data_IF_578549585580
#
_entry.id   IF_578549585580
#
_cell.length_a   1.000
_cell.length_b   1.000
_cell.length_c   1.000
_cell.angle_alpha   90.00
_cell.angle_beta   90.00
_cell.angle_gamma   90.00
#
_symmetry.space_group_name_H-M   'P 1'
#
loop_
_entity.id
_entity.type
_entity.pdbx_description
1 polymer ?
#
# COMPACT_ATOMS: atom_id res chain seq x y z
N UNK A 1 16.55 -5.13 -20.33
CA UNK A 1 15.43 -4.58 -19.25
C UNK A 1 15.17 -5.89 -18.53
N UNK A 2 15.41 -5.17 -17.34
CA UNK A 2 15.59 -6.23 -15.93
C UNK A 2 13.80 -6.10 -15.58
N UNK A 3 13.75 -7.69 -15.85
CA UNK A 3 12.41 -8.05 -15.82
C UNK A 3 12.39 -8.42 -14.20
N UNK A 4 11.37 -7.55 -13.42
CA UNK A 4 11.15 -7.08 -11.97
C UNK A 4 10.10 -8.52 -11.63
N UNK A 5 9.85 -8.84 -10.91
CA UNK A 5 9.36 -10.10 -10.37
C UNK A 5 8.05 -9.38 -10.22
N UNK A 6 7.60 -7.97 -10.20
CA UNK A 6 6.33 -7.55 -10.22
C UNK A 6 5.32 -7.85 -11.21
N UNK A 7 4.51 -8.22 -11.27
CA UNK A 7 3.64 -8.42 -12.81
C UNK A 7 3.29 -6.83 -13.12
N UNK A 8 3.12 -6.78 -14.18
CA UNK A 8 2.50 -5.62 -15.07
C UNK A 8 1.12 -4.91 -14.41
N UNK A 9 0.67 -5.73 -14.23
CA UNK A 9 -0.76 -5.50 -13.64
C UNK A 9 -1.28 -4.61 -12.41
N UNK A 10 -0.02 -4.93 -11.84
CA UNK A 10 -0.05 -4.24 -10.16
C UNK A 10 0.64 -3.03 -10.27
N UNK A 11 1.75 -2.62 -11.48
CA UNK A 11 2.22 -1.47 -11.75
C UNK A 11 1.34 -0.31 -12.07
N UNK A 12 1.76 1.27 -11.24
CA UNK A 12 1.03 2.27 -11.40
C UNK A 12 0.77 2.81 -10.08
N UNK A 13 -0.59 3.48 -10.00
CA UNK A 13 -0.74 4.18 -8.89
C UNK A 13 -1.83 4.34 -8.70
N UNK A 14 -2.74 3.77 -7.06
CA UNK A 14 -3.79 3.42 -6.81
C UNK A 14 -4.14 4.73 -5.65
N UNK A 15 -5.63 4.42 -5.43
CA UNK A 15 -5.62 5.18 -4.51
C UNK A 15 -7.56 4.76 -4.11
N UNK A 16 -7.41 5.24 -2.82
CA UNK A 16 -8.83 5.00 -2.18
C UNK A 16 -8.93 5.48 -1.12
N UNK A 17 -10.79 6.09 -1.36
CA UNK A 17 -11.11 6.87 -0.16
C UNK A 17 -11.59 6.63 1.05
N UNK A 18 -11.97 6.71 1.80
CA UNK A 18 -11.94 5.91 3.37
C UNK A 18 -13.16 7.08 4.22
N UNK A 19 -14.36 7.39 4.09
CA UNK A 19 -15.18 8.27 4.59
C UNK A 19 -14.83 7.79 6.32
N UNK A 20 -14.59 8.68 7.37
CA UNK A 20 -15.37 8.32 8.63
C UNK A 20 -15.48 9.38 10.01
N UNK A 21 -15.97 9.03 10.62
CA UNK A 21 -16.08 9.98 12.06
C UNK A 21 -15.70 11.32 11.65
N UNK A 22 -13.95 10.88 11.72
CA UNK A 22 -12.89 11.95 11.53
C UNK A 22 -12.82 13.09 10.50
N UNK A 23 -13.85 12.25 9.07
CA UNK A 23 -13.57 12.61 7.93
C UNK A 23 -12.60 12.06 7.09
N UNK A 24 -12.76 12.34 5.32
CA UNK A 24 -12.32 11.72 5.14
C UNK A 24 -10.46 11.05 4.54
N UNK A 25 -10.68 9.93 4.56
CA UNK A 25 -9.05 9.63 4.66
C UNK A 25 -8.87 9.27 3.16
N UNK A 26 -7.87 9.44 2.86
CA UNK A 26 -7.20 9.32 1.32
C UNK A 26 -5.76 8.30 1.27
N UNK A 27 -6.13 7.43 0.77
CA UNK A 27 -4.67 6.84 0.78
C UNK A 27 -4.04 6.67 -0.74
N UNK A 28 -3.33 6.63 -1.26
CA UNK A 28 -2.26 6.48 -2.46
C UNK A 28 -1.62 5.31 -2.21
N UNK A 29 -1.20 4.56 -2.96
CA UNK A 29 -0.63 3.31 -3.23
C UNK A 29 0.23 3.78 -4.62
N UNK A 30 1.55 3.03 -4.58
CA UNK A 30 2.15 3.54 -5.45
C UNK A 30 3.20 2.17 -5.92
N UNK A 31 3.19 1.11 -6.79
CA UNK A 31 3.46 0.19 -7.10
C UNK A 31 4.39 0.13 -8.22
N UNK A 32 5.83 0.01 -7.99
CA UNK A 32 6.79 0.05 -9.19
C UNK A 32 7.37 -1.36 -9.35
N UNK A 33 7.76 -1.01 -10.23
CA UNK A 33 9.07 -2.27 -10.65
C UNK A 33 10.09 -2.68 -9.60
N UNK A 34 10.35 -4.13 -9.40
CA UNK A 34 11.43 -4.55 -8.34
C UNK A 34 11.57 -6.10 -8.26
N UNK A 35 12.43 -6.37 -7.57
CA UNK A 35 12.31 -7.96 -7.36
C UNK A 35 12.28 -8.13 -5.95
N UNK A 36 11.96 -9.61 -5.35
CA UNK A 36 11.86 -9.73 -4.17
C UNK A 36 12.97 -9.56 -3.20
N UNK A 37 12.80 -8.30 -2.49
CA UNK A 37 13.73 -7.85 -0.96
C UNK A 37 13.55 -6.45 -1.70
N UNK A 38 13.39 -5.92 -2.82
CA UNK A 38 12.94 -4.44 -3.08
C UNK A 38 12.47 -3.36 -2.69
N UNK A 39 12.39 -2.60 -2.10
CA UNK A 39 10.91 -1.23 -1.89
C UNK A 39 9.87 -1.53 -3.37
N UNK A 40 9.06 -2.33 -3.01
CA UNK A 40 8.33 -1.72 -4.80
C UNK A 40 6.77 -0.88 -4.38
N UNK A 41 6.73 -0.97 -3.38
CA UNK A 41 5.50 -0.44 -2.30
C UNK A 41 5.86 1.07 -1.87
N UNK A 42 4.84 2.38 -2.19
CA UNK A 42 5.35 3.33 -1.74
C UNK A 42 3.11 3.44 -1.61
N UNK A 43 3.41 3.59 -0.14
CA UNK A 43 1.74 4.21 0.75
C UNK A 43 2.01 5.54 1.08
N UNK A 44 0.81 6.47 0.76
CA UNK A 44 0.79 7.63 1.17
C UNK A 44 -0.29 7.26 1.53
N UNK A 45 -0.46 7.95 2.97
CA UNK A 45 -1.59 7.87 3.84
C UNK A 45 -2.27 9.40 4.19
N UNK A 46 -2.59 10.08 4.13
CA UNK A 46 -3.32 11.14 3.82
C UNK A 46 -4.99 11.49 4.71
N UNK A 47 -4.92 12.25 6.17
CA UNK A 47 -6.49 12.34 6.49
C UNK A 47 -6.72 13.53 8.00
N UNK A 48 -7.49 13.43 8.22
CA UNK A 48 -7.79 14.54 9.20
C UNK A 48 -7.29 13.63 10.16
N UNK A 49 -6.80 14.80 11.64
CA UNK A 49 -6.66 14.32 13.22
C UNK A 49 -7.57 15.35 13.79
N UNK A 50 -7.56 14.94 15.08
CA UNK A 50 -8.13 15.91 16.13
C UNK A 50 -7.71 17.35 16.36
N UNK A 51 -6.63 17.38 15.94
CA UNK A 51 -6.33 19.40 15.70
C UNK A 51 -5.80 19.15 14.49
N UNK A 52 -6.06 19.12 13.12
CA UNK A 52 -5.51 19.06 12.05
C UNK A 52 -5.20 17.73 10.96
N UNK A 53 -4.47 17.75 9.81
CA UNK A 53 -4.06 16.30 9.12
C UNK A 53 -3.07 15.76 9.75
N UNK A 54 -2.89 14.27 8.74
CA UNK A 54 -1.80 13.58 9.02
C UNK A 54 -1.68 13.24 7.98
N UNK A 55 0.00 13.65 7.45
CA UNK A 55 0.48 12.84 6.26
C UNK A 55 1.95 11.79 6.33
N UNK A 56 1.54 10.36 6.22
CA UNK A 56 2.20 9.46 6.44
C UNK A 56 2.85 8.61 5.27
N UNK A 57 3.98 8.98 5.02
CA UNK A 57 4.32 8.09 3.43
C UNK A 57 5.37 6.75 4.20
N UNK A 58 5.32 5.10 3.69
CA UNK A 58 5.96 4.03 4.11
C UNK A 58 6.01 3.47 2.80
N UNK A 59 6.88 2.82 2.39
CA UNK A 59 7.62 1.97 2.07
C UNK A 59 7.69 0.42 2.86
N UNK A 60 7.13 -0.61 1.07
CA UNK A 60 7.24 -2.14 2.05
C UNK A 60 7.98 -2.54 0.53
N UNK A 61 9.07 -3.71 1.19
CA UNK A 61 9.96 -4.40 0.12
C UNK A 61 8.96 -5.94 -0.43
N UNK A 62 8.64 -6.37 -1.44
CA UNK A 62 8.49 -7.36 -2.24
C UNK A 62 8.55 -8.48 -1.43
N UNK A 63 8.03 -9.10 -0.53
CA UNK A 63 8.16 -10.47 -0.16
C UNK A 63 8.14 -11.52 -0.76
N UNK A 64 6.98 -11.95 -1.60
CA UNK A 64 6.76 -12.41 -2.44
C UNK A 64 5.67 -12.52 -3.63
N UNK A 65 5.88 -13.26 -4.82
CA UNK A 65 5.19 -13.13 -5.90
C UNK A 65 4.49 -14.57 -6.00
N UNK A 66 2.94 -14.77 -5.95
CA UNK A 66 1.99 -15.69 -6.12
C UNK A 66 2.33 -16.54 -8.08
N UNK A 67 2.39 -17.94 -7.69
CA UNK A 67 3.14 -18.80 -9.14
C UNK A 67 2.00 -17.94 -10.00
N UNK A 68 0.75 -17.58 -9.94
CA UNK A 68 -0.15 -17.31 -11.02
C UNK A 68 0.23 -16.18 -11.29
N UNK A 69 0.56 -15.18 -10.23
CA UNK A 69 1.62 -13.68 -10.42
C UNK A 69 -0.09 -12.70 -10.24
N UNK A 70 -0.70 -13.54 -9.82
CA UNK A 70 -2.25 -13.00 -9.64
C UNK A 70 -2.50 -12.07 -8.14
N UNK A 71 -0.94 -12.40 -7.09
CA UNK A 71 -0.87 -11.96 -5.52
C UNK A 71 0.94 -11.17 -5.62
N UNK A 72 0.68 -10.25 -4.55
CA UNK A 72 1.71 -9.96 -4.35
C UNK A 72 1.95 -10.14 -2.94
N UNK A 73 2.87 -10.60 -2.05
CA UNK A 73 3.33 -10.67 -0.69
C UNK A 73 4.09 -9.34 -0.57
N UNK A 74 3.55 -8.48 0.62
CA UNK A 74 4.80 -7.52 0.78
C UNK A 74 4.87 -7.30 1.90
N UNK A 75 6.56 -7.26 2.55
CA UNK A 75 7.30 -7.63 4.29
C UNK A 75 6.32 -6.33 4.85
N UNK A 76 6.82 -6.01 6.21
CA UNK A 76 6.16 -4.83 6.59
C UNK A 76 6.53 -3.38 6.21
N UNK A 77 5.95 -3.03 6.35
CA UNK A 77 5.94 -1.54 5.85
C UNK A 77 6.56 -0.43 7.06
N UNK A 78 7.52 0.63 7.00
CA UNK A 78 8.71 0.95 7.38
C UNK A 78 7.90 2.84 6.89
N UNK A 79 7.60 3.45 8.09
CA UNK A 79 7.34 5.19 7.63
C UNK A 79 8.62 5.98 7.63
N UNK A 80 8.35 6.42 6.14
CA UNK A 80 9.75 6.57 5.21
C UNK A 80 9.70 8.42 6.20
N UNK A 81 8.53 9.19 5.78
CA UNK A 81 8.28 10.31 6.42
C UNK A 81 7.08 10.32 6.68
N UNK A 82 6.79 11.32 7.77
CA UNK A 82 5.45 11.71 8.58
C UNK A 82 5.16 13.22 9.04
N UNK A 83 3.70 13.75 9.27
CA UNK A 83 3.47 15.00 9.48
C UNK A 83 2.37 14.97 9.60
N UNK A 84 2.08 15.24 11.44
CA UNK A 84 3.11 14.91 12.42
C UNK A 84 3.65 13.46 12.13
N UNK A 85 5.14 12.98 12.55
CA UNK A 85 5.54 11.66 13.10
C UNK A 85 4.96 10.64 13.74
N UNK A 86 4.42 11.49 15.25
CA UNK A 86 3.71 10.83 16.07
C UNK A 86 2.48 9.98 15.43
N UNK A 87 1.98 10.58 14.77
CA UNK A 87 0.82 9.69 13.59
C UNK A 87 1.10 8.79 12.71
N UNK A 88 2.16 8.61 12.40
CA UNK A 88 2.39 7.69 11.78
C UNK A 88 3.25 5.92 12.57
N UNK A 89 2.73 5.13 12.42
CA UNK A 89 2.99 4.23 12.92
C UNK A 89 3.59 3.06 11.96
N UNK A 90 4.52 1.71 11.79
CA UNK A 90 4.77 0.97 11.12
C UNK A 90 3.61 0.08 11.06
N UNK A 91 3.30 -0.05 9.43
CA UNK A 91 2.69 -1.27 9.17
C UNK A 91 2.83 -2.46 9.00
N UNK A 92 2.18 -3.49 9.16
CA UNK A 92 2.54 -5.26 9.20
C UNK A 92 2.93 -5.30 7.19
N UNK A 93 2.71 -6.81 7.40
CA UNK A 93 3.44 -7.89 6.31
C UNK A 93 1.73 -7.29 5.85
N UNK A 94 1.23 -7.43 4.21
CA UNK A 94 0.22 -6.89 3.50
C UNK A 94 0.32 -8.03 2.11
N UNK A 95 -0.83 -8.51 1.82
CA UNK A 95 -1.15 -9.05 0.49
C UNK A 95 -1.30 -8.09 -0.28
N UNK A 96 -1.38 -8.13 -1.48
CA UNK A 96 -2.16 -7.39 -2.55
C UNK A 96 -2.58 -8.74 -3.70
N UNK A 97 -3.79 -8.24 -4.09
CA UNK A 97 -4.95 -9.13 -4.68
C UNK A 97 -5.04 -8.29 -6.18
N UNK A 98 -5.68 -8.76 -7.58
CA UNK A 98 -6.01 -8.05 -8.16
C UNK A 98 -7.22 -8.44 -8.17
N UNK A 99 -8.65 -7.62 -8.02
CA UNK A 99 -9.91 -8.09 -8.29
C UNK A 99 -10.54 -7.85 -9.55
N UNK A 100 -9.77 -7.04 -10.31
CA UNK A 100 -9.82 -6.79 -11.71
C UNK A 100 -8.96 -5.76 -12.45
N UNK A 101 -8.92 -5.54 -13.56
CA UNK A 101 -8.05 -4.71 -14.07
C UNK A 101 -7.88 -3.47 -13.56
N UNK A 102 -8.48 -2.29 -13.06
CA UNK A 102 -8.93 -1.15 -12.21
C UNK A 102 -9.20 -1.42 -10.65
N UNK A 103 -9.14 -2.61 -9.89
CA UNK A 103 -9.40 -2.75 -9.15
C UNK A 103 -8.04 -3.70 -8.07
N UNK A 104 -7.28 -3.19 -7.06
CA UNK A 104 -6.65 -3.67 -5.93
C UNK A 104 -7.04 -3.74 -5.15
N UNK A 105 -7.29 -4.86 -4.52
CA UNK A 105 -7.40 -5.57 -3.04
C UNK A 105 -5.80 -5.50 -2.09
N UNK A 106 -6.10 -4.78 -1.51
CA UNK A 106 -4.85 -5.13 -0.01
C UNK A 106 -5.44 -5.32 1.41
N UNK A 107 -4.46 -6.70 1.82
CA UNK A 107 -5.36 -7.19 2.95
C UNK A 107 -4.08 -7.62 3.80
N UNK A 108 -4.38 -6.56 5.49
CA UNK A 108 -3.17 -6.91 6.16
C UNK A 108 -3.18 -8.51 7.10
N UNK A 109 -2.03 -8.61 6.90
CA UNK A 109 -1.65 -9.98 7.71
C UNK A 109 -1.97 -10.44 9.24
N UNK A 110 -1.77 -9.12 9.68
CA UNK A 110 -2.03 -9.31 11.21
C UNK A 110 -3.50 -9.66 11.53
N UNK A 111 -4.12 -8.50 10.77
CA UNK A 111 -5.57 -8.31 11.52
C UNK A 111 -7.21 -8.76 10.33
N UNK A 112 -6.18 -9.46 9.12
CA UNK A 112 -7.64 -9.74 8.02
C UNK A 112 -8.12 -8.44 7.42
N UNK A 113 -7.89 -7.49 7.90
CA UNK A 113 -8.25 -6.15 7.47
C UNK A 113 -8.01 -5.77 6.13
N UNK A 114 -8.92 -5.37 4.70
CA UNK A 114 -8.63 -5.17 3.40
C UNK A 114 -8.95 -3.99 3.20
N UNK A 115 -8.62 -3.56 2.12
CA UNK A 115 -8.87 -2.51 1.41
C UNK A 115 -8.87 -2.43 -0.15
N UNK A 116 -9.95 -1.82 -0.95
CA UNK A 116 -10.07 -1.87 -2.54
C UNK A 116 -9.56 -0.07 -2.42
N UNK A 117 -8.11 -0.54 -3.45
CA UNK A 117 -8.01 0.55 -4.19
C UNK A 117 -8.04 0.67 -5.58
N UNK A 118 -8.56 1.73 -6.28
CA UNK A 118 -8.82 2.25 -7.72
C UNK A 118 -7.97 2.91 -8.35
N UNK A 119 -7.50 3.13 -9.58
CA UNK A 119 -6.75 3.96 -10.26
C UNK A 119 -7.30 4.33 -11.18
#
# INVERSE_FOLDING_TARGET
MAKGDVPSAFLGSWSTTISNASGNNTRSLVIKQGRIGDDVLILVADGPTASGSYHCVFTAPLDAVSSDGGRLKLGPSTVTSGVPMSSCAPGSTSTLTLEGDDALRRVNSEDGEGLTYTR
#
